data_IF_344011991912
#
_entry.id   IF_344011991912
#
_cell.length_a   1.000
_cell.length_b   1.000
_cell.length_c   1.000
_cell.angle_alpha   90.00
_cell.angle_beta   90.00
_cell.angle_gamma   90.00
#
_symmetry.space_group_name_H-M   'P 1'
#
loop_
_entity.id
_entity.type
_entity.pdbx_description
1 polymer ?
#
# COMPACT_ATOMS: atom_id res chain seq x y z
N UNK A 1 -21.21 10.84 3.17
CA UNK A 1 -20.27 11.45 1.82
C UNK A 1 -18.60 10.87 2.13
N UNK A 2 -18.36 10.02 1.34
CA UNK A 2 -17.27 9.21 1.78
C UNK A 2 -16.07 9.63 1.62
N UNK A 3 -15.78 9.89 2.55
CA UNK A 3 -14.54 10.81 2.71
C UNK A 3 -13.12 10.18 1.45
N UNK A 4 -12.73 8.96 1.41
CA UNK A 4 -12.12 8.48 0.91
C UNK A 4 -12.63 7.12 0.17
N UNK A 5 -13.19 7.24 -1.00
CA UNK A 5 -14.01 6.16 -1.22
C UNK A 5 -12.93 6.02 -2.65
N UNK A 6 -12.17 6.67 -3.22
CA UNK A 6 -11.07 6.43 -4.57
C UNK A 6 -9.68 6.95 -3.94
N UNK A 7 -9.07 6.46 -4.62
CA UNK A 7 -7.28 6.67 -4.64
C UNK A 7 -6.89 8.09 -5.36
N UNK A 8 -7.10 9.11 -4.13
CA UNK A 8 -6.52 10.57 -5.36
C UNK A 8 -4.90 10.39 -5.69
N UNK A 9 -4.13 9.89 -4.85
CA UNK A 9 -2.99 10.08 -5.05
C UNK A 9 -2.38 8.69 -4.00
N UNK A 10 -0.97 8.05 -4.95
CA UNK A 10 -0.46 7.23 -4.44
C UNK A 10 1.00 7.20 -5.23
N UNK A 11 2.02 7.05 -4.55
CA UNK A 11 3.52 6.92 -4.57
C UNK A 11 3.55 5.20 -4.62
N UNK A 12 4.83 4.83 -5.43
CA UNK A 12 5.52 3.58 -5.44
C UNK A 12 6.79 3.69 -4.80
N UNK A 13 7.39 3.16 -3.44
CA UNK A 13 8.32 3.46 -2.01
C UNK A 13 8.71 2.07 -2.05
N UNK A 14 10.16 2.14 -1.83
CA UNK A 14 10.93 0.89 -1.54
C UNK A 14 11.34 0.99 0.01
N UNK A 15 11.58 0.32 0.55
CA UNK A 15 12.67 0.33 2.57
C UNK A 15 13.12 -0.54 2.17
N UNK A 16 14.96 -0.11 2.55
CA UNK A 16 16.18 -0.76 2.13
C UNK A 16 16.33 -0.78 3.36
N UNK A 17 16.23 0.14 4.64
CA UNK A 17 16.65 -0.06 6.01
C UNK A 17 16.20 -1.24 6.88
N UNK A 18 15.06 -1.08 7.38
CA UNK A 18 14.79 -2.50 8.16
C UNK A 18 14.25 -3.74 7.75
N UNK A 19 12.88 -3.00 6.70
CA UNK A 19 12.51 -4.40 5.75
C UNK A 19 13.53 -3.98 4.55
N UNK A 20 13.49 -4.97 3.77
CA UNK A 20 13.80 -5.02 2.03
C UNK A 20 12.55 -5.25 1.81
N UNK A 21 12.08 -4.17 0.61
CA UNK A 21 11.08 -4.46 0.37
C UNK A 21 10.29 -3.40 -0.68
N UNK A 22 8.61 -3.60 -1.33
CA UNK A 22 8.82 -2.44 -2.30
C UNK A 22 6.94 -2.36 -1.73
N UNK A 23 6.34 -1.59 -1.81
CA UNK A 23 5.10 -1.10 -2.05
C UNK A 23 4.46 0.01 -2.43
N UNK A 24 3.60 0.20 -2.28
CA UNK A 24 2.58 1.33 -2.64
C UNK A 24 1.77 2.32 -1.38
N UNK A 25 1.81 3.20 -1.21
CA UNK A 25 1.54 4.05 -0.22
C UNK A 25 0.36 4.87 -0.53
N UNK A 26 -1.11 5.08 -0.31
CA UNK A 26 -2.24 5.87 -1.00
C UNK A 26 -2.61 7.05 0.27
N UNK A 27 -2.62 7.91 -0.77
CA UNK A 27 -2.66 9.57 0.33
C UNK A 27 -3.69 10.04 0.05
N UNK A 28 -4.48 10.62 1.09
CA UNK A 28 -5.04 12.07 0.69
C UNK A 28 -4.86 13.53 1.47
N UNK A 29 -4.38 14.32 0.47
CA UNK A 29 -3.68 15.25 0.35
C UNK A 29 -2.59 14.95 0.99
N UNK A 30 -2.06 15.31 2.26
CA UNK A 30 -0.79 15.10 3.23
C UNK A 30 -0.69 14.10 3.81
N UNK A 31 -1.94 13.29 4.24
CA UNK A 31 -2.57 12.70 4.82
C UNK A 31 -1.89 11.11 4.68
N UNK A 32 -1.35 9.76 4.92
CA UNK A 32 -0.96 8.22 4.32
C UNK A 32 -2.35 8.04 4.73
N UNK A 33 -3.41 7.08 4.29
CA UNK A 33 -4.38 6.38 4.77
C UNK A 33 -3.84 4.76 4.62
N UNK A 34 -3.23 4.65 3.61
CA UNK A 34 -2.91 2.92 3.89
C UNK A 34 -1.17 2.72 2.83
N UNK A 35 -0.91 1.90 3.59
CA UNK A 35 0.61 1.24 2.80
C UNK A 35 0.02 -0.80 2.24
N UNK A 36 0.00 -0.91 0.96
CA UNK A 36 0.53 -2.35 0.51
C UNK A 36 2.06 -2.64 0.64
N UNK A 37 2.62 -3.50 1.13
CA UNK A 37 3.59 -3.56 1.07
C UNK A 37 4.44 -5.33 1.17
N UNK A 38 4.81 -5.46 -0.09
CA UNK A 38 5.58 -6.90 -0.07
C UNK A 38 7.33 -6.83 0.71
N UNK A 39 7.27 -7.36 2.15
CA UNK A 39 8.53 -7.72 2.02
C UNK A 39 9.44 -8.71 1.57
N UNK A 40 10.44 -8.76 1.43
CA UNK A 40 11.09 -9.89 0.34
C UNK A 40 11.86 -10.53 1.49
N UNK A 41 12.41 -9.55 2.98
CA UNK A 41 12.73 -10.45 4.08
C UNK A 41 12.29 -11.32 4.33
N UNK A 42 10.83 -11.00 4.94
CA UNK A 42 9.76 -12.27 5.68
C UNK A 42 9.02 -12.80 4.82
N UNK A 43 9.21 -12.27 3.35
CA UNK A 43 8.32 -12.79 2.62
C UNK A 43 6.80 -12.92 2.23
N UNK A 44 5.90 -12.16 2.69
CA UNK A 44 5.40 -11.39 3.49
C UNK A 44 4.35 -10.16 2.50
N UNK A 45 3.15 -10.45 2.68
CA UNK A 45 2.86 -8.86 2.18
C UNK A 45 1.40 -8.51 2.87
N UNK A 46 1.87 -7.32 3.28
CA UNK A 46 0.94 -6.75 4.36
C UNK A 46 0.36 -5.33 3.41
N UNK A 47 -0.85 -5.23 4.89
CA UNK A 47 -1.58 -3.84 4.74
C UNK A 47 -1.40 -2.98 5.64
N UNK A 48 -0.94 -2.31 5.66
CA UNK A 48 -0.83 -1.15 6.89
C UNK A 48 -2.02 -0.09 6.50
N UNK A 49 -3.11 -0.35 7.86
CA UNK A 49 -3.86 1.13 7.90
C UNK A 49 -3.30 2.27 8.97
N UNK A 50 -3.24 3.66 8.33
CA UNK A 50 -2.87 4.96 9.39
C UNK A 50 -4.19 5.41 9.57
N UNK A 51 -5.58 5.13 9.37
CA UNK A 51 -6.65 5.31 10.41
C UNK A 51 -7.30 3.94 10.76
N UNK A 52 -8.33 4.25 11.72
CA UNK A 52 -8.87 2.93 12.38
C UNK A 52 -9.89 2.59 11.25
N UNK A 53 -10.34 2.89 10.51
CA UNK A 53 -11.34 2.39 9.70
C UNK A 53 -11.17 2.96 8.03
N UNK A 54 -11.04 2.50 7.15
CA UNK A 54 -11.19 2.71 5.76
C UNK A 54 -12.57 2.07 5.19
N UNK A 55 -12.86 2.66 4.09
CA UNK A 55 -13.65 2.38 2.92
C UNK A 55 -13.51 1.14 2.41
N UNK A 56 -13.91 0.04 2.10
CA UNK A 56 -13.47 -1.35 1.68
C UNK A 56 -13.00 -1.17 0.11
N UNK A 57 -13.87 -0.79 -0.47
CA UNK A 57 -13.87 -0.24 -1.70
C UNK A 57 -12.49 0.73 -2.52
N UNK A 58 -11.88 1.44 -0.97
CA UNK A 58 -10.41 1.96 -1.21
C UNK A 58 -8.99 0.98 -1.17
N UNK A 59 -9.74 0.11 0.18
CA UNK A 59 -8.52 -0.91 -0.06
C UNK A 59 -8.44 -1.82 -0.92
N UNK A 60 -9.85 -2.29 -1.75
CA UNK A 60 -9.82 -2.93 -3.10
C UNK A 60 -9.32 -2.24 -3.63
N UNK A 61 -8.87 -0.96 -4.11
CA UNK A 61 -8.77 -0.26 -5.54
C UNK A 61 -7.25 -0.66 -5.17
N UNK A 62 -6.71 -0.18 -3.71
CA UNK A 62 -5.42 0.24 -3.35
C UNK A 62 -4.53 -1.80 -3.68
N UNK A 63 -4.98 -2.39 -3.36
CA UNK A 63 -4.69 -4.17 -3.60
C UNK A 63 -4.48 -4.60 -5.00
N UNK A 64 -5.72 -3.99 -5.78
CA UNK A 64 -5.46 -4.08 -7.10
C UNK A 64 -4.46 -3.64 -7.57
N UNK A 65 -4.59 -1.88 -7.26
CA UNK A 65 -2.95 -1.30 -7.91
C UNK A 65 -1.65 -1.74 -7.55
N UNK A 66 -1.64 -1.96 -6.75
CA UNK A 66 -0.35 -3.08 -5.80
C UNK A 66 -0.25 -4.24 -6.65
N UNK A 67 -0.92 -5.15 -7.00
CA UNK A 67 -0.67 -6.23 -7.89
C UNK A 67 -0.29 -5.23 -8.90
N UNK A 68 -1.06 -4.47 -9.88
CA UNK A 68 -0.85 -3.98 -10.92
C UNK A 68 0.65 -3.74 -11.35
N UNK A 69 1.04 -2.55 -10.43
CA UNK A 69 2.60 -1.97 -10.20
C UNK A 69 3.32 -2.76 -9.86
N UNK A 70 3.44 -3.41 -8.80
CA UNK A 70 4.78 -4.53 -7.53
C UNK A 70 4.57 -5.53 -8.70
N UNK A 71 5.61 -6.15 -8.57
CA UNK A 71 6.27 -7.29 -9.25
C UNK A 71 5.77 -8.70 -8.10
N UNK A 72 4.69 -9.44 -8.39
CA UNK A 72 3.88 -10.46 -7.61
C UNK A 72 5.58 -11.34 -6.81
N UNK A 73 6.39 -11.53 -7.50
CA UNK A 73 7.29 -12.64 -7.09
C UNK A 73 8.28 -12.02 -5.87
N UNK A 74 9.19 -12.38 -4.79
CA UNK A 74 9.60 -11.77 -3.94
C UNK A 74 10.95 -12.14 -4.41
N UNK A 75 12.14 -11.00 -3.79
CA UNK A 75 12.84 -11.01 -4.48
C UNK A 75 14.90 -11.54 -2.65
N UNK A 76 15.35 -11.78 -3.93
CA UNK A 76 16.53 -12.64 -2.36
C UNK A 76 17.94 -11.14 -2.74
#
# INVERSE_FOLDING_TARGET
MDKYSKIEKYVVASDVCSRDGIGIEVYSGNNMLLEVFRDDTKKTREVTLYKKELDLELVEQAVALFKKEIPWEFQE
#
